data_IF_575068067578
#
_entry.id   IF_575068067578
#
_cell.length_a   1.000
_cell.length_b   1.000
_cell.length_c   1.000
_cell.angle_alpha   90.00
_cell.angle_beta   90.00
_cell.angle_gamma   90.00
#
_symmetry.space_group_name_H-M   'P 1'
#
loop_
_entity.id
_entity.type
_entity.pdbx_description
1 polymer ?
#
# COMPACT_ATOMS: atom_id res chain seq x y z
N UNK A 1 13.04 28.09 48.28
CA UNK A 1 12.77 28.73 46.94
C UNK A 1 13.45 27.90 46.03
N UNK A 2 12.96 26.60 45.07
CA UNK A 2 11.25 26.43 44.42
C UNK A 2 11.40 25.61 43.30
N UNK A 3 11.54 24.62 43.78
CA UNK A 3 11.25 23.10 42.71
C UNK A 3 9.94 23.47 42.06
N UNK A 4 10.51 24.10 40.93
CA UNK A 4 8.91 23.96 39.76
C UNK A 4 8.67 22.57 39.50
N UNK A 5 7.74 22.18 40.04
CA UNK A 5 7.25 21.07 39.54
C UNK A 5 6.58 21.13 38.20
N UNK A 6 7.58 20.69 37.13
CA UNK A 6 6.44 20.61 35.93
C UNK A 6 5.40 19.85 36.34
N UNK A 7 4.20 20.31 36.36
CA UNK A 7 2.76 19.83 35.59
C UNK A 7 2.76 18.81 34.48
N UNK A 8 3.36 17.51 34.46
CA UNK A 8 3.28 16.23 33.53
C UNK A 8 1.52 16.60 33.29
N UNK A 9 0.76 17.17 32.70
CA UNK A 9 -0.48 16.88 32.73
C UNK A 9 -0.56 15.77 31.46
N UNK A 10 -1.33 14.61 33.00
CA UNK A 10 -1.02 12.70 32.15
C UNK A 10 -2.24 13.10 30.67
N UNK A 11 -1.20 13.29 29.39
CA UNK A 11 -2.11 13.10 28.58
C UNK A 11 -3.44 12.41 28.23
N UNK A 12 -4.41 12.61 28.11
CA UNK A 12 -5.40 12.36 28.26
C UNK A 12 -5.60 11.01 27.12
N UNK A 13 -5.47 9.32 28.21
CA UNK A 13 -5.75 8.50 27.19
C UNK A 13 -6.88 8.74 26.18
N UNK A 14 -7.29 8.44 24.21
CA UNK A 14 -8.15 8.73 24.00
C UNK A 14 -8.75 7.51 24.33
N UNK A 15 -10.16 7.49 24.84
CA UNK A 15 -11.13 5.86 24.74
C UNK A 15 -11.84 5.81 23.83
N UNK A 16 -12.48 4.81 23.05
CA UNK A 16 -13.54 4.73 22.25
C UNK A 16 -14.44 5.01 22.89
N UNK A 17 -15.15 5.37 23.84
CA UNK A 17 -16.28 5.73 24.74
C UNK A 17 -17.24 6.92 23.54
N UNK A 18 -18.46 6.92 23.63
CA UNK A 18 -19.00 8.17 22.84
C UNK A 18 -18.99 9.14 23.89
N UNK A 19 -18.64 9.40 24.75
CA UNK A 19 -18.40 11.20 25.81
C UNK A 19 -16.29 11.19 24.79
N UNK A 20 -15.86 10.07 24.55
CA UNK A 20 -14.39 10.53 23.66
C UNK A 20 -14.39 10.80 22.46
N UNK A 21 -15.19 10.13 21.59
CA UNK A 21 -15.89 10.20 20.26
C UNK A 21 -16.54 12.03 20.60
N UNK A 22 -17.05 12.41 21.07
CA UNK A 22 -17.56 13.82 21.45
C UNK A 22 -16.64 14.82 21.62
N UNK A 23 -15.86 14.40 22.60
CA UNK A 23 -14.26 15.15 23.01
C UNK A 23 -13.27 15.33 21.87
N UNK A 24 -13.10 14.23 21.26
CA UNK A 24 -12.53 14.41 20.24
C UNK A 24 -12.52 14.31 18.59
N UNK A 25 -14.22 15.02 18.43
CA UNK A 25 -14.96 14.71 16.89
C UNK A 25 -13.92 15.18 15.67
N UNK A 26 -13.98 16.39 16.41
CA UNK A 26 -12.86 17.24 15.29
C UNK A 26 -11.80 16.86 14.65
N UNK A 27 -10.80 16.47 15.79
CA UNK A 27 -9.69 15.74 15.42
C UNK A 27 -9.60 14.65 14.72
N UNK A 28 -10.82 13.78 15.24
CA UNK A 28 -10.91 12.36 14.82
C UNK A 28 -11.40 12.66 13.39
N UNK A 29 -12.16 13.30 12.83
CA UNK A 29 -13.20 13.64 11.93
C UNK A 29 -11.87 13.66 10.84
N UNK A 30 -10.95 14.80 10.98
CA UNK A 30 -9.93 15.25 9.87
C UNK A 30 -8.95 14.62 9.76
N UNK A 31 -8.11 13.72 10.65
CA UNK A 31 -7.47 12.26 10.83
C UNK A 31 -8.10 11.59 10.01
N UNK A 32 -9.50 11.05 10.34
CA UNK A 32 -10.02 9.96 9.62
C UNK A 32 -10.02 10.45 8.19
N UNK A 33 -10.30 11.63 7.83
CA UNK A 33 -10.17 11.97 6.44
C UNK A 33 -9.04 12.00 5.98
N UNK A 34 -7.84 11.94 6.23
CA UNK A 34 -6.54 12.19 5.77
C UNK A 34 -6.02 11.20 5.63
N UNK A 35 -6.47 9.93 6.70
CA UNK A 35 -6.11 8.45 6.81
C UNK A 35 -6.72 8.02 5.59
N UNK A 36 -7.81 8.28 5.21
CA UNK A 36 -8.62 7.89 4.04
C UNK A 36 -7.93 8.00 3.05
N UNK A 37 -7.60 9.51 2.51
CA UNK A 37 -7.22 10.43 1.85
C UNK A 37 -5.77 9.38 1.25
N UNK A 38 -5.15 8.86 2.30
CA UNK A 38 -3.53 8.02 2.19
C UNK A 38 -3.80 6.48 1.91
N UNK A 39 -5.40 6.03 2.77
CA UNK A 39 -5.45 4.64 2.59
C UNK A 39 -5.83 4.45 1.14
N UNK A 40 -6.82 4.92 0.48
CA UNK A 40 -7.42 4.36 -0.74
C UNK A 40 -6.48 4.18 -1.69
N UNK A 41 -5.35 4.77 -2.50
CA UNK A 41 -3.82 4.85 -3.30
C UNK A 41 -3.22 3.70 -2.64
N UNK A 42 -2.84 3.33 -1.10
CA UNK A 42 -2.35 2.58 -1.01
C UNK A 42 -2.68 1.12 -0.79
N UNK A 43 -4.31 0.84 -0.37
CA UNK A 43 -5.29 -0.32 -0.16
C UNK A 43 -5.24 -0.90 -1.57
N UNK A 44 -5.67 0.34 -3.29
CA UNK A 44 -5.17 -0.37 -4.70
C UNK A 44 -3.86 -0.89 -4.78
N UNK A 45 -2.79 -0.23 -4.30
CA UNK A 45 -1.44 -0.60 -4.79
C UNK A 45 -1.46 -2.26 -4.35
N UNK A 46 -1.53 -2.54 -2.86
CA UNK A 46 -1.44 -3.54 -2.25
C UNK A 46 -2.31 -4.66 -2.87
N UNK A 47 -3.20 -4.56 -3.02
CA UNK A 47 -4.50 -5.48 -3.86
C UNK A 47 -3.80 -5.71 -5.13
N UNK A 48 -3.92 -4.82 -5.85
CA UNK A 48 -2.71 -5.28 -7.35
C UNK A 48 -1.19 -6.38 -7.12
N UNK A 49 -0.80 -5.71 -5.93
CA UNK A 49 0.91 -6.07 -6.24
C UNK A 49 0.56 -8.10 -5.24
N UNK A 50 -0.50 -8.15 -4.44
CA UNK A 50 -1.13 -9.55 -4.09
C UNK A 50 -1.88 -10.10 -5.16
N UNK A 51 -1.89 -9.48 -6.94
CA UNK A 51 -2.64 -10.32 -7.77
C UNK A 51 -3.96 -10.35 -7.89
N UNK A 52 -4.89 -9.53 -6.87
CA UNK A 52 -6.05 -9.53 -6.60
C UNK A 52 -6.53 -7.98 -7.44
N UNK A 53 -8.16 -8.15 -7.65
CA UNK A 53 -9.13 -7.67 -8.08
C UNK A 53 -8.64 -5.81 -7.60
N UNK A 54 -8.17 -4.47 -7.99
CA UNK A 54 -8.44 -3.17 -7.47
C UNK A 54 -9.14 -2.87 -6.28
N UNK A 55 -10.24 -3.13 -6.22
CA UNK A 55 -11.47 -2.80 -5.55
C UNK A 55 -11.40 -3.72 -4.54
N UNK A 56 -10.82 -4.96 -4.69
CA UNK A 56 -10.66 -5.47 -3.16
C UNK A 56 -10.07 -5.32 -2.40
N UNK A 57 -8.72 -4.66 -2.50
CA UNK A 57 -7.95 -3.66 -1.20
C UNK A 57 -9.31 -2.63 -0.47
N UNK A 58 -9.69 -1.96 -1.21
CA UNK A 58 -10.92 -1.19 -1.06
C UNK A 58 -11.84 -1.86 0.33
N UNK A 59 -12.31 -2.70 -0.60
CA UNK A 59 -13.61 -3.56 0.52
C UNK A 59 -13.10 -4.18 1.95
N UNK A 60 -11.83 -4.63 1.33
CA UNK A 60 -11.22 -5.03 2.62
C UNK A 60 -10.97 -4.19 3.95
N UNK A 61 -10.33 -2.84 3.59
CA UNK A 61 -10.30 -1.71 4.30
C UNK A 61 -11.30 -1.34 5.01
N UNK A 62 -12.66 -1.26 4.03
CA UNK A 62 -13.98 -0.74 4.38
C UNK A 62 -14.58 -1.73 5.69
N UNK A 63 -14.14 -3.05 5.38
CA UNK A 63 -15.13 -4.22 6.37
C UNK A 63 -13.96 -3.99 7.61
N UNK A 64 -12.79 -4.39 7.24
CA UNK A 64 -12.03 -4.49 8.08
C UNK A 64 -11.83 -2.90 9.17
N UNK A 65 -12.06 -1.91 9.00
CA UNK A 65 -12.52 -0.73 9.27
C UNK A 65 -13.38 -0.96 9.76
N UNK A 66 -14.46 -1.23 9.76
CA UNK A 66 -16.09 -1.00 10.56
C UNK A 66 -16.26 -2.38 11.85
N UNK A 67 -15.94 -3.44 11.12
CA UNK A 67 -16.33 -4.64 11.98
C UNK A 67 -15.30 -4.79 12.65
N UNK A 68 -13.91 -4.26 12.65
CA UNK A 68 -12.95 -4.56 13.99
C UNK A 68 -12.90 -4.05 14.51
N UNK A 69 -13.51 -2.54 14.11
CA UNK A 69 -13.99 -1.61 15.45
C UNK A 69 -14.54 -1.78 16.72
N UNK A 70 -15.66 -2.85 16.45
CA UNK A 70 -16.05 -3.11 17.32
C UNK A 70 -15.67 -4.28 18.02
N UNK A 71 -14.66 -5.25 17.97
CA UNK A 71 -14.24 -5.88 18.77
C UNK A 71 -12.77 -5.46 18.88
N UNK A 72 -12.10 -4.94 18.47
CA UNK A 72 -10.74 -4.45 19.00
C UNK A 72 -10.76 -3.41 20.52
N UNK A 73 -9.72 -3.87 21.26
CA UNK A 73 -9.80 -2.94 21.68
C UNK A 73 -8.23 -1.58 21.99
N UNK A 74 -8.18 -1.17 20.61
CA UNK A 74 -6.96 -0.39 19.87
C UNK A 74 -7.58 0.61 19.23
N UNK A 75 -7.55 2.23 20.02
CA UNK A 75 -7.96 2.88 19.61
C UNK A 75 -7.87 4.35 18.21
N UNK A 76 -6.38 3.93 18.31
CA UNK A 76 -5.55 4.10 17.01
C UNK A 76 -5.37 3.49 16.33
N UNK A 77 -5.75 2.40 16.30
CA UNK A 77 -4.95 1.04 15.07
C UNK A 77 -6.01 1.21 13.95
N UNK A 78 -5.65 1.35 12.67
CA UNK A 78 -6.16 1.35 11.63
C UNK A 78 -6.00 -0.56 10.79
N UNK A 79 -7.00 -0.57 10.47
CA UNK A 79 -7.29 -1.95 9.74
C UNK A 79 -7.09 -1.92 8.24
N UNK A 80 -6.81 -2.58 7.73
CA UNK A 80 -6.94 -2.52 6.45
C UNK A 80 -5.66 -3.98 5.36
N UNK A 81 -5.75 -4.23 4.40
CA UNK A 81 -4.62 -4.31 3.55
C UNK A 81 -3.10 -3.88 3.91
N UNK A 82 -2.58 -5.28 4.57
CA UNK A 82 -1.12 -5.48 4.97
C UNK A 82 0.01 -5.73 3.75
N UNK A 83 0.52 -4.44 3.81
CA UNK A 83 1.86 -5.03 2.84
C UNK A 83 3.01 -6.24 2.90
N UNK A 84 2.95 -6.20 4.52
CA UNK A 84 3.60 -7.74 4.48
C UNK A 84 2.64 -8.63 4.27
N UNK A 85 1.61 -9.15 3.92
CA UNK A 85 0.92 -9.74 3.25
C UNK A 85 0.70 -10.38 2.10
N UNK A 86 1.72 -9.32 1.23
CA UNK A 86 1.73 -9.22 -0.58
C UNK A 86 1.88 -10.41 -0.91
N UNK A 87 3.47 -11.24 -0.48
CA UNK A 87 4.56 -11.85 -0.82
C UNK A 87 3.55 -13.11 -0.56
N UNK A 88 2.35 -13.54 0.74
CA UNK A 88 2.35 -14.70 0.73
C UNK A 88 0.76 -14.84 -0.25
N UNK A 89 0.41 -13.50 -0.37
CA UNK A 89 -1.34 -13.42 -0.93
C UNK A 89 -0.64 -13.50 -3.07
N UNK A 90 0.43 -13.43 -2.92
CA UNK A 90 0.85 -13.46 -4.52
C UNK A 90 0.87 -15.13 -4.64
N UNK A 91 2.05 -15.51 -3.78
CA UNK A 91 2.49 -16.52 -3.53
C UNK A 91 1.16 -17.96 -3.59
N UNK A 92 0.04 -17.19 -2.92
CA UNK A 92 -0.83 -18.39 -3.18
C UNK A 92 -1.95 -18.32 -4.32
N UNK A 93 -2.12 -16.92 -4.49
CA UNK A 93 -2.57 -17.17 -5.75
C UNK A 93 -1.93 -17.99 -7.04
N UNK A 94 -0.29 -17.86 -7.38
CA UNK A 94 0.29 -18.39 -8.00
C UNK A 94 0.58 -19.67 -8.04
N UNK A 95 0.41 -20.62 -6.70
CA UNK A 95 -0.03 -22.01 -6.58
C UNK A 95 -1.13 -22.03 -6.90
N UNK A 96 -2.46 -21.51 -6.63
CA UNK A 96 -3.63 -22.02 -7.71
C UNK A 96 -3.49 -21.82 -8.97
N UNK A 97 -2.39 -21.02 -9.79
CA UNK A 97 -2.43 -21.17 -11.27
C UNK A 97 -2.17 -19.77 -12.26
N UNK A 98 -2.70 -18.54 -10.91
CA UNK A 98 -2.33 -17.11 -10.90
C UNK A 98 -1.29 -16.85 -12.92
N UNK A 99 -1.81 -16.32 -13.45
CA UNK A 99 -0.65 -16.56 -14.79
C UNK A 99 -0.35 -14.66 -15.17
N UNK A 100 -0.50 -14.22 -13.99
CA UNK A 100 -0.76 -12.44 -14.40
C UNK A 100 -1.21 -11.93 -15.25
N UNK A 101 -2.69 -12.15 -15.57
CA UNK A 101 -3.67 -11.63 -16.53
C UNK A 101 -3.04 -12.21 -18.28
N UNK A 102 -2.39 -13.05 -18.38
CA UNK A 102 -2.55 -13.95 -19.63
C UNK A 102 -4.31 -14.81 -19.68
N UNK A 103 -4.37 -15.28 -18.56
CA UNK A 103 -5.94 -16.14 -18.74
C UNK A 103 -6.82 -15.65 -18.04
N UNK A 104 -7.41 -14.78 -17.66
CA UNK A 104 -8.18 -13.64 -16.48
C UNK A 104 -9.25 -14.97 -16.30
N UNK A 105 -9.69 -15.72 -16.11
CA UNK A 105 -10.55 -17.06 -16.27
C UNK A 105 -9.73 -18.04 -15.12
N UNK A 106 -8.49 -18.57 -15.62
CA UNK A 106 -7.49 -18.56 -13.92
C UNK A 106 -7.55 -18.19 -13.29
N UNK A 107 -7.04 -16.26 -13.79
CA UNK A 107 -6.95 -15.89 -12.52
C UNK A 107 -7.96 -15.91 -11.65
N UNK A 108 -9.03 -15.53 -12.06
CA UNK A 108 -10.13 -15.24 -11.02
C UNK A 108 -10.75 -16.80 -10.52
N UNK A 109 -10.53 -17.74 -11.05
CA UNK A 109 -10.53 -19.26 -10.20
C UNK A 109 -9.44 -18.75 -9.29
N UNK A 110 -8.26 -18.58 -8.96
CA UNK A 110 -6.89 -18.78 -8.50
C UNK A 110 -7.23 -17.30 -7.43
N UNK A 111 -7.94 -16.59 -7.92
CA UNK A 111 -8.25 -15.74 -6.68
C UNK A 111 -9.33 -16.57 -5.69
N UNK A 112 -10.22 -16.74 -6.01
CA UNK A 112 -11.72 -17.05 -5.32
C UNK A 112 -10.91 -19.10 -4.19
N UNK A 113 -10.01 -19.33 -4.93
CA UNK A 113 -9.63 -20.16 -3.96
C UNK A 113 -8.50 -19.84 -2.92
N UNK A 114 -7.66 -18.83 -3.02
CA UNK A 114 -7.19 -17.62 -2.45
C UNK A 114 -8.27 -17.27 -1.58
N UNK A 115 -9.24 -16.37 -1.56
CA UNK A 115 -10.65 -16.16 -0.55
C UNK A 115 -10.87 -17.01 0.36
N UNK A 116 -10.63 -18.73 -0.51
CA UNK A 116 -11.15 -19.66 0.66
C UNK A 116 -9.70 -20.02 2.14
N UNK A 117 -8.66 -20.05 1.13
CA UNK A 117 -7.62 -20.20 2.09
C UNK A 117 -7.88 -18.67 3.27
N UNK A 118 -8.10 -17.63 2.71
CA UNK A 118 -8.67 -16.65 3.79
C UNK A 118 -9.19 -16.82 4.88
N UNK A 119 -10.33 -17.32 4.27
CA UNK A 119 -11.44 -17.80 5.18
C UNK A 119 -11.17 -18.50 5.97
N UNK A 120 -10.13 -19.55 5.77
CA UNK A 120 -9.82 -20.97 6.59
C UNK A 120 -9.06 -20.33 7.58
N UNK A 121 -7.48 -19.38 6.97
CA UNK A 121 -7.25 -18.53 7.85
C UNK A 121 -7.42 -18.16 9.17
N UNK A 122 -8.64 -16.97 8.64
CA UNK A 122 -9.64 -16.21 9.69
C UNK A 122 -10.49 -17.04 10.71
N UNK A 123 -11.00 -18.19 9.99
CA UNK A 123 -11.27 -19.45 11.76
C UNK A 123 -10.46 -19.57 12.45
N UNK A 124 -8.93 -20.27 11.83
CA UNK A 124 -7.41 -20.10 12.81
C UNK A 124 -7.50 -19.19 13.54
N UNK A 125 -7.52 -18.01 13.42
CA UNK A 125 -7.47 -16.91 13.72
C UNK A 125 -8.41 -16.48 14.85
N UNK A 126 -9.77 -17.02 14.27
CA UNK A 126 -10.67 -16.96 15.82
C UNK A 126 -10.59 -17.68 16.70
N UNK A 127 -9.89 -19.05 16.47
CA UNK A 127 -9.44 -19.93 17.62
C UNK A 127 -8.64 -19.00 18.06
N UNK A 128 -7.46 -18.85 17.51
CA UNK A 128 -6.16 -18.53 18.79
C UNK A 128 -6.63 -17.77 19.55
N UNK A 129 -7.41 -16.84 18.96
CA UNK A 129 -7.87 -15.20 20.18
C UNK A 129 -8.79 -16.02 20.80
N UNK A 130 -9.74 -16.88 21.05
CA UNK A 130 -10.44 -17.96 21.86
C UNK A 130 -9.69 -18.54 22.87
N UNK A 131 -8.63 -19.14 22.48
CA UNK A 131 -7.51 -20.05 23.31
C UNK A 131 -6.21 -19.16 23.91
N UNK A 132 -6.14 -18.22 23.78
CA UNK A 132 -5.87 -16.50 24.26
C UNK A 132 -4.09 -16.86 23.54
N UNK A 133 -3.93 -17.39 22.27
CA UNK A 133 -2.73 -18.15 22.02
C UNK A 133 -2.10 -16.80 21.12
N UNK A 134 -2.47 -15.51 21.33
CA UNK A 134 -1.77 -14.32 21.08
C UNK A 134 -0.61 -14.08 22.00
N UNK A 135 -0.41 -14.71 22.90
CA UNK A 135 0.45 -14.32 23.71
C UNK A 135 2.01 -14.71 23.59
N UNK A 136 1.29 -15.87 22.38
CA UNK A 136 2.43 -16.84 21.42
C UNK A 136 3.83 -15.77 20.51
N UNK A 137 2.94 -14.47 20.36
CA UNK A 137 3.73 -13.58 19.51
C UNK A 137 4.50 -12.64 20.45
N UNK A 138 4.64 -12.70 21.69
CA UNK A 138 5.42 -11.75 22.27
C UNK A 138 6.89 -13.09 22.21
N UNK A 139 7.09 -14.40 21.77
CA UNK A 139 8.43 -15.25 21.63
C UNK A 139 8.66 -14.75 20.48
N UNK A 140 8.10 -14.43 19.60
CA UNK A 140 9.15 -13.80 18.37
C UNK A 140 10.04 -12.61 18.72
N UNK A 141 11.34 -13.36 18.17
CA UNK A 141 12.56 -12.48 18.48
C UNK A 141 12.21 -11.22 17.65
N UNK A 142 12.36 -9.63 17.97
CA UNK A 142 12.44 -8.23 17.43
C UNK A 142 13.43 -8.47 15.91
N UNK A 143 14.51 -9.17 16.43
CA UNK A 143 15.35 -9.04 14.85
C UNK A 143 14.73 -10.29 13.83
N UNK A 144 14.11 -10.96 14.07
CA UNK A 144 13.15 -11.71 13.42
C UNK A 144 12.22 -10.95 12.35
N UNK A 145 11.58 -10.13 13.52
CA UNK A 145 10.63 -8.96 12.89
C UNK A 145 11.30 -8.34 11.80
N UNK A 146 12.68 -7.66 12.50
CA UNK A 146 12.74 -6.62 11.32
C UNK A 146 13.76 -7.46 9.91
N UNK A 147 14.01 -8.34 10.14
CA UNK A 147 14.53 -9.00 9.32
C UNK A 147 13.27 -9.51 8.16
N UNK A 148 12.49 -10.08 8.24
CA UNK A 148 11.31 -9.75 7.92
C UNK A 148 10.97 -8.97 7.10
N UNK A 149 10.71 -7.32 7.67
CA UNK A 149 10.51 -5.96 7.33
C UNK A 149 11.57 -5.34 6.27
N UNK A 150 12.69 -5.97 6.56
CA UNK A 150 13.61 -5.19 5.44
C UNK A 150 13.15 -6.71 4.29
N UNK A 151 13.47 -7.69 4.41
CA UNK A 151 13.34 -8.17 3.21
C UNK A 151 11.92 -8.02 2.39
N UNK A 152 10.92 -7.75 3.00
CA UNK A 152 9.14 -7.32 2.37
C UNK A 152 9.63 -6.24 1.72
N UNK A 153 10.16 -5.09 2.38
CA UNK A 153 11.04 -3.76 1.75
C UNK A 153 11.62 -3.86 0.31
N UNK A 154 12.68 -5.32 0.43
CA UNK A 154 13.37 -4.90 -1.04
C UNK A 154 12.51 -5.88 -1.56
N UNK A 155 11.68 -6.79 -1.46
CA UNK A 155 10.97 -6.99 -2.94
C UNK A 155 10.17 -6.31 -3.28
N UNK A 156 9.53 -5.24 -2.38
CA UNK A 156 8.43 -4.44 -3.00
C UNK A 156 9.76 -3.17 -3.79
N UNK A 157 10.51 -2.84 -3.61
CA UNK A 157 11.83 -1.63 -4.58
C UNK A 157 11.54 -2.64 -5.62
N UNK A 158 12.20 -3.73 -5.15
CA UNK A 158 12.68 -4.74 -6.52
C UNK A 158 11.18 -4.97 -8.08
N UNK A 159 10.06 -4.94 -7.03
CA UNK A 159 8.90 -5.09 -7.97
C UNK A 159 8.50 -3.60 -8.57
N UNK A 160 8.70 -2.71 -7.35
CA UNK A 160 8.39 -1.28 -8.01
C UNK A 160 9.31 -0.80 -8.96
N UNK A 161 10.78 -0.70 -9.20
CA UNK A 161 11.53 -0.41 -9.49
C UNK A 161 10.77 -0.32 -11.38
N UNK A 162 10.82 -1.45 -11.63
CA UNK A 162 10.45 -1.44 -13.39
C UNK A 162 9.13 -0.60 -13.57
N UNK A 163 7.96 -0.77 -12.36
CA UNK A 163 6.40 0.04 -12.66
C UNK A 163 7.08 1.53 -13.03
N UNK A 164 7.34 2.24 -11.75
CA UNK A 164 8.37 3.47 -12.12
C UNK A 164 8.85 3.99 -13.14
N UNK A 165 9.25 3.01 -14.07
CA UNK A 165 9.95 2.98 -14.95
C UNK A 165 9.13 2.71 -16.38
N UNK A 166 7.55 2.32 -15.94
CA UNK A 166 6.82 2.06 -17.61
C UNK A 166 7.53 0.95 -18.13
N UNK A 167 7.70 0.07 -17.35
CA UNK A 167 8.33 -1.70 -17.99
C UNK A 167 7.24 -2.63 -16.75
N UNK A 168 7.18 -3.77 -17.09
CA UNK A 168 6.56 -4.84 -16.54
C UNK A 168 7.65 -5.42 -15.43
N UNK A 169 6.87 -5.97 -14.28
CA UNK A 169 7.97 -6.40 -13.65
C UNK A 169 7.78 -8.14 -13.90
N UNK A 170 8.97 -8.51 -14.38
CA UNK A 170 8.56 -10.02 -14.87
C UNK A 170 9.77 -10.93 -13.71
N UNK A 171 9.59 -11.94 -13.42
CA UNK A 171 10.36 -12.77 -12.54
C UNK A 171 10.46 -12.34 -11.28
N UNK A 172 11.53 -13.31 -10.63
CA UNK A 172 12.03 -13.04 -9.03
C UNK A 172 12.77 -12.15 -8.71
N UNK A 173 12.35 -11.38 -7.29
CA UNK A 173 12.64 -10.25 -6.82
C UNK A 173 14.72 -10.09 -6.86
N UNK A 174 15.32 -11.31 -7.15
CA UNK A 174 16.58 -10.86 -7.08
C UNK A 174 16.90 -11.00 -8.57
N UNK A 175 15.88 -11.38 -9.91
CA UNK A 175 16.45 -11.35 -11.37
C UNK A 175 16.40 -9.79 -11.62
N UNK A 176 15.18 -9.50 -11.04
CA UNK A 176 14.54 -7.69 -10.96
C UNK A 176 15.43 -6.93 -10.50
N UNK A 177 16.61 -7.10 -9.26
CA UNK A 177 17.34 -6.38 -8.93
C UNK A 177 18.57 -6.36 -9.70
N UNK A 178 18.63 -7.34 -10.30
CA UNK A 178 20.27 -7.74 -11.25
C UNK A 178 19.87 -7.09 -12.81
N UNK A 179 18.44 -7.06 -13.15
CA UNK A 179 18.50 -6.35 -14.47
C UNK A 179 17.92 -4.69 -14.20
N UNK A 180 18.24 -4.06 -13.41
CA UNK A 180 18.35 -2.61 -12.87
C UNK A 180 18.81 -1.65 -13.92
N UNK A 181 19.80 -2.01 -14.44
CA UNK A 181 20.82 -1.44 -16.03
C UNK A 181 19.96 -1.06 -16.87
N UNK A 182 19.43 -2.61 -17.40
CA UNK A 182 18.40 -2.89 -18.22
C UNK A 182 17.39 -1.87 -18.16
N UNK A 183 16.18 -1.87 -16.69
CA UNK A 183 15.20 -1.12 -16.57
C UNK A 183 15.63 0.51 -17.57
N UNK A 184 16.81 1.25 -16.72
CA UNK A 184 17.09 1.98 -16.55
C UNK A 184 17.60 2.24 -18.16
N UNK A 185 17.60 1.54 -19.18
CA UNK A 185 18.32 1.57 -20.87
C UNK A 185 17.22 1.65 -21.14
N UNK A 186 15.58 1.00 -21.03
CA UNK A 186 14.70 0.89 -21.91
C UNK A 186 13.91 1.50 -21.23
N UNK A 187 13.94 2.58 -20.06
CA UNK A 187 12.92 3.19 -19.20
C UNK A 187 11.59 3.96 -20.57
N UNK A 188 10.71 3.83 -20.61
CA UNK A 188 9.58 4.23 -21.26
C UNK A 188 9.92 6.28 -20.45
N UNK A 189 9.91 7.53 -21.53
CA UNK A 189 10.26 8.82 -21.46
C UNK A 189 9.54 8.89 -20.36
N UNK A 190 8.35 8.63 -20.98
CA UNK A 190 7.07 9.42 -20.19
C UNK A 190 6.73 9.39 -18.95
N UNK A 191 6.32 7.71 -18.83
CA UNK A 191 6.02 7.37 -17.96
C UNK A 191 7.34 7.18 -16.71
N UNK A 192 8.57 7.30 -16.92
CA UNK A 192 9.72 7.47 -15.89
C UNK A 192 9.80 8.82 -15.69
N UNK A 193 9.68 9.63 -16.48
CA UNK A 193 9.50 11.48 -16.56
C UNK A 193 8.29 11.22 -14.84
N UNK A 194 7.04 10.63 -14.79
CA UNK A 194 5.95 10.79 -13.90
C UNK A 194 6.19 9.93 -12.40
N UNK A 195 7.20 9.15 -13.19
CA UNK A 195 7.87 8.58 -11.84
C UNK A 195 9.07 9.30 -10.56
N UNK A 196 10.09 9.79 -11.67
CA UNK A 196 10.94 10.57 -11.04
C UNK A 196 10.11 11.59 -10.66
N UNK A 197 9.47 12.57 -10.72
CA UNK A 197 8.71 13.68 -10.29
C UNK A 197 8.06 13.24 -9.27
N UNK A 198 6.98 12.17 -9.04
CA UNK A 198 6.55 11.50 -8.06
C UNK A 198 7.38 11.02 -6.91
N UNK A 199 8.61 10.44 -7.22
CA UNK A 199 9.85 10.36 -6.06
C UNK A 199 10.50 11.43 -5.43
N UNK A 200 10.68 12.52 -6.58
CA UNK A 200 11.13 13.78 -6.02
C UNK A 200 10.38 14.59 -5.09
N UNK A 201 8.82 14.55 -5.17
CA UNK A 201 8.32 15.36 -4.48
C UNK A 201 7.81 14.34 -3.08
N UNK A 202 8.11 12.93 -2.89
CA UNK A 202 8.22 12.02 -1.86
C UNK A 202 9.47 12.52 -0.86
N UNK A 203 10.50 12.34 -1.64
CA UNK A 203 11.67 12.31 -0.84
C UNK A 203 11.94 14.09 -0.15
N UNK A 204 11.37 14.79 -1.45
CA UNK A 204 11.85 16.16 -1.40
C UNK A 204 10.49 16.95 -0.09
N UNK A 205 9.80 16.25 0.00
CA UNK A 205 8.21 16.69 1.30
C UNK A 205 8.84 16.67 2.47
N UNK A 206 9.75 15.72 3.42
CA UNK A 206 10.12 15.88 4.56
C UNK A 206 11.24 17.22 4.93
N UNK A 207 12.01 17.73 3.70
CA UNK A 207 12.68 19.06 3.43
C UNK A 207 11.65 20.49 3.63
N UNK A 208 10.65 20.49 3.39
CA UNK A 208 9.23 21.14 3.54
C UNK A 208 9.61 21.86 5.05
N UNK A 209 9.68 22.91 5.24
CA UNK A 209 9.91 23.49 6.92
C UNK A 209 8.52 23.77 7.31
N UNK A 210 7.74 24.20 6.30
CA UNK A 210 6.41 25.21 6.19
C UNK A 210 4.86 24.39 7.05
N UNK A 211 4.52 24.38 8.22
CA UNK A 211 4.27 23.37 8.40
C UNK A 211 2.68 23.95 7.89
N UNK A 212 1.98 24.76 7.00
CA UNK A 212 0.92 24.84 6.21
C UNK A 212 0.93 23.79 5.13
N UNK A 213 1.76 23.29 4.69
CA UNK A 213 2.23 22.34 3.76
C UNK A 213 2.16 20.96 3.96
N UNK A 214 2.34 21.01 4.94
CA UNK A 214 2.83 19.62 5.93
C UNK A 214 0.60 19.21 6.21
N UNK A 215 -0.12 19.73 5.88
CA UNK A 215 -1.49 19.10 6.16
C UNK A 215 -1.81 18.10 5.07
N UNK A 216 -1.66 17.95 3.80
CA UNK A 216 -1.64 17.45 2.72
C UNK A 216 -0.68 16.29 2.72
N UNK A 217 -0.96 14.76 2.79
CA UNK A 217 0.26 14.18 2.75
C UNK A 217 1.05 13.91 1.74
N UNK A 218 1.93 13.35 1.62
CA UNK A 218 2.68 13.27 0.58
C UNK A 218 2.56 11.98 -0.97
N UNK A 219 1.69 11.18 -0.40
CA UNK A 219 1.10 10.54 -1.65
C UNK A 219 -0.29 10.90 -2.06
N UNK A 220 -1.09 12.31 -1.83
CA UNK A 220 -2.03 12.90 -2.47
C UNK A 220 -1.15 14.39 -3.30
N UNK A 221 0.33 14.66 -2.69
CA UNK A 221 0.38 15.44 -3.45
C UNK A 221 1.05 15.19 -4.88
N UNK A 222 1.93 13.62 -4.80
CA UNK A 222 2.03 13.10 -5.52
C UNK A 222 0.49 12.77 -6.58
N UNK A 223 -0.32 12.25 -5.97
CA UNK A 223 -1.53 11.80 -7.09
C UNK A 223 -2.08 13.38 -7.62
N UNK A 224 -2.18 14.71 -7.05
CA UNK A 224 -2.43 15.71 -7.51
C UNK A 224 -1.35 16.62 -8.82
N UNK A 225 -0.30 15.98 -8.79
CA UNK A 225 0.86 16.24 -10.01
C UNK A 225 0.54 15.11 -10.74
N UNK A 226 0.53 14.00 -10.35
CA UNK A 226 0.95 12.76 -11.86
C UNK A 226 -0.11 12.96 -12.49
N UNK A 227 -1.85 12.51 -11.76
CA UNK A 227 -2.60 12.40 -12.90
C UNK A 227 -2.95 14.01 -14.04
N UNK A 228 -3.40 15.09 -13.52
CA UNK A 228 -3.11 16.04 -14.62
C UNK A 228 -0.90 15.55 -15.75
N UNK A 229 -0.16 15.30 -15.36
CA UNK A 229 0.59 14.71 -16.18
C UNK A 229 0.73 13.48 -16.93
N UNK A 230 -0.28 12.74 -16.52
CA UNK A 230 -0.63 11.82 -17.05
C UNK A 230 -1.54 11.59 -18.34
N UNK A 231 -2.53 13.12 -17.77
CA UNK A 231 -3.24 13.04 -19.08
C UNK A 231 -2.94 14.13 -20.30
N UNK A 232 -2.06 15.07 -19.63
CA UNK A 232 -1.19 15.82 -20.40
C UNK A 232 -0.21 14.92 -21.82
N UNK A 233 0.03 14.09 -20.87
CA UNK A 233 1.06 13.19 -21.39
C UNK A 233 0.41 12.33 -22.74
N UNK A 234 -0.71 11.83 -22.47
CA UNK A 234 -1.82 11.18 -23.19
C UNK A 234 -1.34 9.67 -22.96
N UNK A 235 -1.25 9.78 -21.44
CA UNK A 235 -1.00 8.04 -20.77
C UNK A 235 -2.38 7.61 -20.88
N UNK A 236 -2.52 6.41 -21.33
CA UNK A 236 -4.09 5.87 -21.49
C UNK A 236 -4.87 5.65 -23.01
N UNK A 237 -4.71 6.81 -23.32
CA UNK A 237 -5.10 6.87 -25.15
C UNK A 237 -4.35 5.61 -26.02
N UNK A 238 -4.74 4.50 -26.82
CA UNK A 238 -3.56 3.59 -26.98
C UNK A 238 -3.47 4.63 -28.68
N UNK A 239 -2.01 4.27 -28.57
CA UNK A 239 -1.17 4.92 -29.25
C UNK A 239 0.18 4.85 -29.13
N UNK A 240 1.35 4.70 -30.03
CA UNK A 240 2.30 4.98 -30.00
C UNK A 240 3.59 5.92 -30.09
N UNK A 241 4.04 6.33 -29.91
CA UNK A 241 5.41 7.65 -29.89
C UNK A 241 6.84 7.01 -29.62
N UNK A 242 7.32 7.72 -30.87
CA UNK A 242 9.05 7.40 -31.15
C UNK A 242 9.93 8.83 -30.27
N UNK A 243 10.32 7.87 -29.53
CA UNK A 243 11.36 8.68 -28.91
C UNK A 243 12.86 8.34 -29.46
N UNK A 244 13.88 8.78 -29.61
CA UNK A 244 15.40 8.63 -29.77
C UNK A 244 15.25 7.36 -30.52
N UNK A 245 15.00 7.10 -31.46
CA UNK A 245 14.87 6.21 -33.05
C UNK A 245 14.18 4.80 -32.11
N UNK A 246 13.60 4.92 -30.91
CA UNK A 246 12.64 3.76 -30.02
C UNK A 246 10.87 3.99 -30.66
N UNK A 247 10.22 2.50 -30.46
CA UNK A 247 8.95 3.29 -30.25
C UNK A 247 8.21 2.94 -29.06
N UNK A 248 7.70 3.52 -28.32
CA UNK A 248 6.96 3.20 -26.82
C UNK A 248 5.53 3.41 -27.02
N UNK A 249 4.96 2.17 -26.64
CA UNK A 249 3.70 2.08 -26.66
C UNK A 249 2.77 2.92 -25.53
N UNK A 250 1.88 3.51 -25.59
CA UNK A 250 0.13 4.21 -24.88
C UNK A 250 -0.61 3.34 -24.58
N UNK A 251 -1.40 3.34 -23.57
CA UNK A 251 -2.66 2.55 -23.42
C UNK A 251 -2.87 2.44 -22.14
N UNK A 252 -4.41 1.35 -21.78
CA UNK A 252 -4.79 1.68 -20.55
C UNK A 252 -3.57 0.45 -19.68
N UNK A 253 -3.32 -0.28 -20.24
CA UNK A 253 -2.22 -1.43 -19.44
C UNK A 253 -1.19 -0.64 -18.79
N UNK A 254 -1.02 0.99 -18.88
CA UNK A 254 -0.68 1.56 -17.66
C UNK A 254 -0.92 2.38 -17.00
N UNK A 255 -2.32 2.18 -16.62
CA UNK A 255 -3.29 2.48 -15.60
C UNK A 255 -3.66 1.33 -14.94
N UNK A 256 -4.19 1.63 -13.85
CA UNK A 256 -4.50 0.69 -13.37
C UNK A 256 -5.91 0.53 -13.32
N UNK A 257 -6.82 -0.40 -13.61
CA UNK A 257 -7.73 -0.79 -14.01
C UNK A 257 -8.83 -1.01 -13.09
N UNK A 258 -9.61 -0.16 -12.71
CA UNK A 258 -10.45 -0.45 -11.52
C UNK A 258 -11.45 -1.59 -11.06
#
# INVERSE_FOLDING_TARGET
MGETSMNTEKADIPRGTLAGLQQNWKADLLSGFLVFLIALPLCLGIALACGYPAIAGIFTAIIGGILATFFSNSELTIKGPAAGLIVIAIGCVTEFGFTGGKDPAADFQAYRLALGVGVAAGVIQILFGVFRAGILGEFFPTTAIHGLLASIGVIIIAKQFPVVMGLSPEGSPLHLLANIPTFIMNMNPKIGLIGIVSLLIVFGYPLIKNPKFKVVPAPMIVLFVAVPMGLYLNIGQEGTYTFNDQTYALGAKFLVDV
#
